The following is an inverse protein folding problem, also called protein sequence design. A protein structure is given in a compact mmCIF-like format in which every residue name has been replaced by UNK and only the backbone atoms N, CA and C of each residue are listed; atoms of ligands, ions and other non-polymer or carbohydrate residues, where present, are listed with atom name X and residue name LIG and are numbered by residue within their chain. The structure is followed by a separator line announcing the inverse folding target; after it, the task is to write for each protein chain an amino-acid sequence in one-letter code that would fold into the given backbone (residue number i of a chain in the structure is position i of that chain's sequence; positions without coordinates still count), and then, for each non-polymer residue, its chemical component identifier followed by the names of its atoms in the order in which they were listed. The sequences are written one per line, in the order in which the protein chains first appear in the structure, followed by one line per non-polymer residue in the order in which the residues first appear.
data_IF_704112711786
#
_entry.id   IF_704112711786
#
_cell.length_a   1.000
_cell.length_b   1.000
_cell.length_c   1.000
_cell.angle_alpha   90.00
_cell.angle_beta   90.00
_cell.angle_gamma   90.00
#
_symmetry.space_group_name_H-M   'P 1'
#
loop_
_entity.id
_entity.type
_entity.pdbx_description
1 polymer ?
#
# COMPACT_ATOMS: atom_id res chain seq x y z
N UNK A 1 25.96 -10.52 20.13
CA UNK A 1 25.44 -11.43 19.90
C UNK A 1 24.17 -11.11 18.32
N UNK A 2 24.37 -11.67 17.85
CA UNK A 2 23.25 -11.30 16.47
C UNK A 2 21.74 -12.11 16.71
N UNK A 3 21.02 -11.94 17.04
CA UNK A 3 19.87 -11.95 17.47
C UNK A 3 19.09 -12.69 16.53
N UNK A 4 18.97 -13.53 15.46
CA UNK A 4 18.56 -14.19 14.06
C UNK A 4 17.40 -13.47 14.36
N UNK A 5 17.13 -12.70 13.46
CA UNK A 5 15.98 -12.20 12.37
C UNK A 5 15.22 -13.08 12.13
N UNK A 6 13.99 -14.33 12.35
CA UNK A 6 13.35 -15.09 11.89
C UNK A 6 12.67 -14.36 10.40
N UNK A 7 12.59 -15.09 9.59
CA UNK A 7 12.21 -14.55 8.12
C UNK A 7 11.00 -15.18 7.81
N UNK A 8 10.18 -14.76 7.98
CA UNK A 8 8.64 -15.45 7.09
C UNK A 8 7.99 -14.60 6.25
N UNK A 9 8.67 -15.70 5.23
CA UNK A 9 8.61 -15.45 3.88
C UNK A 9 6.82 -15.43 3.60
N UNK A 10 6.13 -14.60 3.38
CA UNK A 10 5.12 -15.10 2.15
C UNK A 10 5.38 -14.87 0.89
N UNK A 11 5.37 -15.66 0.24
CA UNK A 11 5.44 -15.14 -1.05
C UNK A 11 4.38 -15.52 -1.39
N UNK A 12 3.86 -14.70 -2.57
CA UNK A 12 3.00 -13.78 -3.34
C UNK A 12 3.24 -14.00 -4.73
N UNK A 13 3.47 -15.31 -5.00
CA UNK A 13 3.87 -15.99 -6.16
C UNK A 13 2.85 -16.31 -7.22
N UNK A 14 1.63 -16.81 -7.00
CA UNK A 14 0.79 -17.47 -7.52
C UNK A 14 -0.44 -17.17 -8.02
N UNK A 15 -0.80 -15.76 -8.31
CA UNK A 15 -2.58 -15.35 -8.16
C UNK A 15 -2.57 -14.86 -9.71
N UNK A 16 -1.65 -14.47 -10.66
CA UNK A 16 -2.04 -13.37 -11.92
C UNK A 16 -2.41 -14.30 -13.11
N UNK A 17 -2.98 -15.62 -12.76
CA UNK A 17 -2.87 -16.11 -14.01
C UNK A 17 -4.85 -16.20 -13.81
N UNK A 18 -5.72 -15.57 -13.72
CA UNK A 18 -7.06 -15.89 -13.75
C UNK A 18 -8.30 -14.72 -13.37
N UNK A 19 -7.96 -13.82 -14.58
CA UNK A 19 -8.90 -12.70 -14.71
C UNK A 19 -8.92 -12.29 -15.87
N UNK A 20 -9.06 -13.05 -17.28
CA UNK A 20 -9.42 -12.45 -18.50
C UNK A 20 -10.58 -13.08 -18.98
N UNK A 21 -11.80 -12.79 -18.51
CA UNK A 21 -13.43 -12.91 -19.22
C UNK A 21 -14.09 -11.38 -18.36
N UNK A 22 -14.35 -11.00 -19.07
CA UNK A 22 -15.37 -9.73 -19.23
C UNK A 22 -16.04 -9.25 -20.42
N UNK A 23 -16.96 -9.54 -21.44
CA UNK A 23 -16.90 -8.96 -22.42
C UNK A 23 -17.91 -7.62 -22.24
N UNK A 24 -17.97 -6.99 -23.25
CA UNK A 24 -18.56 -5.87 -23.99
C UNK A 24 -19.59 -5.34 -23.54
N UNK A 25 -19.70 -4.21 -23.69
CA UNK A 25 -21.25 -2.96 -23.70
C UNK A 25 -21.55 -2.22 -22.84
N UNK A 26 -21.04 -0.90 -23.02
CA UNK A 26 -21.52 0.07 -22.41
C UNK A 26 -20.32 1.36 -22.42
N UNK A 27 -20.46 2.09 -22.49
CA UNK A 27 -19.32 2.85 -22.71
C UNK A 27 -18.49 2.83 -21.83
N UNK A 28 -17.19 2.28 -21.54
CA UNK A 28 -16.55 2.41 -19.87
C UNK A 28 -16.16 3.35 -19.89
N UNK A 29 -16.37 3.63 -18.16
CA UNK A 29 -15.90 4.67 -17.48
C UNK A 29 -14.05 4.60 -17.57
N UNK A 30 -13.64 5.82 -18.14
CA UNK A 30 -11.92 5.62 -18.30
C UNK A 30 -11.57 5.02 -17.04
N UNK A 31 -11.12 3.83 -17.03
CA UNK A 31 -10.60 3.07 -15.88
C UNK A 31 -9.30 3.73 -15.45
N UNK A 32 -8.97 4.01 -14.04
CA UNK A 32 -7.38 4.12 -13.89
C UNK A 32 -6.87 2.95 -14.49
N UNK A 33 -5.87 3.37 -15.08
CA UNK A 33 -4.33 2.60 -15.56
C UNK A 33 -3.78 1.83 -14.31
N UNK A 34 -3.86 0.52 -14.99
CA UNK A 34 -3.18 -0.87 -13.98
C UNK A 34 -2.12 -0.05 -12.77
N UNK A 35 -1.63 -0.64 -12.28
CA UNK A 35 -0.99 -0.38 -10.82
C UNK A 35 0.42 -0.91 -11.69
N UNK A 36 0.48 -1.42 -12.55
CA UNK A 36 1.81 -2.00 -13.08
C UNK A 36 2.48 -0.72 -14.31
N UNK A 37 1.59 -0.14 -14.68
CA UNK A 37 2.14 1.23 -15.44
C UNK A 37 2.96 2.22 -14.35
N UNK A 38 2.57 2.37 -12.83
CA UNK A 38 3.10 3.21 -11.96
C UNK A 38 4.13 2.61 -11.36
N UNK A 39 4.17 1.08 -11.10
CA UNK A 39 4.74 1.04 -9.52
C UNK A 39 6.50 1.09 -10.18
N UNK A 40 6.97 1.75 -10.90
CA UNK A 40 8.48 1.41 -10.72
C UNK A 40 8.97 2.68 -10.78
N UNK A 41 9.85 3.08 -9.70
CA UNK A 41 10.62 4.08 -9.59
C UNK A 41 11.74 4.87 -11.21
N UNK A 42 10.90 5.73 -11.76
CA UNK A 42 12.08 6.54 -12.62
C UNK A 42 12.19 8.20 -12.06
N UNK A 43 13.55 8.63 -12.68
CA UNK A 43 13.94 9.62 -12.26
C UNK A 43 13.79 10.25 -10.73
N UNK A 44 13.51 11.35 -10.51
CA UNK A 44 13.66 12.09 -9.29
C UNK A 44 12.14 12.43 -8.94
N UNK A 45 11.37 12.54 -7.47
CA UNK A 45 10.22 12.63 -7.13
C UNK A 45 9.74 14.02 -7.59
N UNK A 46 8.24 13.79 -8.64
CA UNK A 46 7.35 15.20 -8.91
C UNK A 46 6.73 15.82 -7.60
N UNK A 47 7.28 17.01 -7.29
CA UNK A 47 6.63 17.01 -5.76
C UNK A 47 6.98 18.98 -5.66
N UNK A 48 7.11 19.43 -7.07
CA UNK A 48 7.04 21.14 -7.09
C UNK A 48 5.46 21.45 -7.17
N UNK A 49 5.10 22.33 -6.16
CA UNK A 49 3.89 23.04 -5.93
C UNK A 49 3.69 23.68 -6.94
N UNK A 50 5.24 24.68 -7.45
CA UNK A 50 4.93 25.87 -8.14
C UNK A 50 4.83 25.33 -9.81
N UNK A 51 5.62 24.20 -10.04
CA UNK A 51 4.97 23.59 -11.83
C UNK A 51 3.81 22.66 -11.62
N UNK A 52 3.29 22.20 -10.51
CA UNK A 52 1.85 21.45 -10.38
C UNK A 52 0.69 22.15 -10.47
N UNK A 53 -0.59 22.24 -11.29
CA UNK A 53 -1.28 22.92 -11.54
C UNK A 53 -2.72 22.39 -10.18
N UNK A 54 -2.18 21.79 -9.61
CA UNK A 54 -3.03 21.44 -8.02
C UNK A 54 -2.29 19.82 -7.86
N UNK A 55 -2.30 19.81 -6.70
CA UNK A 55 -1.90 18.36 -6.05
C UNK A 55 -3.33 17.90 -6.00
N UNK A 56 -3.16 16.57 -6.90
CA UNK A 56 -4.88 15.69 -5.94
C UNK A 56 -4.73 15.34 -4.43
N UNK A 57 -5.99 15.56 -4.05
CA UNK A 57 -5.76 15.17 -2.77
C UNK A 57 -5.79 13.72 -2.31
N UNK A 58 -4.97 13.61 -1.05
CA UNK A 58 -4.65 11.74 -0.90
C UNK A 58 -5.97 11.41 -0.61
N UNK A 59 -6.08 10.22 -0.61
CA UNK A 59 -7.63 9.57 -0.46
C UNK A 59 -6.99 8.47 1.27
N UNK A 60 -6.08 8.87 1.64
CA UNK A 60 -5.68 8.06 2.92
C UNK A 60 -6.44 8.59 4.07
N UNK A 61 -7.59 8.20 4.73
CA UNK A 61 -8.18 8.78 5.54
C UNK A 61 -7.40 8.80 6.87
N UNK A 62 -6.80 7.70 7.34
CA UNK A 62 -6.48 7.95 8.88
C UNK A 62 -4.61 7.71 8.60
N UNK A 63 -3.45 7.49 8.84
CA UNK A 63 -2.28 7.00 8.80
C UNK A 63 -1.73 6.36 10.17
N UNK A 64 -2.68 6.82 11.15
CA UNK A 64 -2.69 5.56 12.63
C UNK A 64 -3.96 5.00 12.90
N UNK A 65 -4.39 4.40 13.44
CA UNK A 65 -5.78 4.02 13.88
C UNK A 65 -5.72 3.14 14.76
N UNK A 66 -6.68 2.83 15.70
CA UNK A 66 -6.69 1.91 17.11
C UNK A 66 -6.27 2.81 17.83
N UNK A 67 -5.52 2.25 19.23
CA UNK A 67 -4.79 3.14 20.47
C UNK A 67 -3.58 3.36 20.37
N UNK A 68 -3.21 4.85 19.56
CA UNK A 68 -2.31 5.24 19.46
C UNK A 68 -1.13 5.86 20.95
N UNK A 69 -1.74 5.82 21.77
CA UNK A 69 -1.39 6.53 23.36
C UNK A 69 -1.03 4.76 23.74
N UNK A 70 -1.17 3.76 23.65
CA UNK A 70 -1.01 2.32 23.98
C UNK A 70 0.42 2.15 22.95
N UNK A 71 0.11 2.79 21.63
CA UNK A 71 1.87 1.85 21.36
C UNK A 71 3.04 3.19 21.36
N UNK A 72 2.37 4.62 21.47
CA UNK A 72 3.81 5.37 21.89
C UNK A 72 4.04 5.20 23.35
N UNK A 73 3.33 4.66 24.07
CA UNK A 73 3.88 4.47 25.80
C UNK A 73 4.35 2.79 25.65
N UNK A 74 4.13 2.11 24.24
CA UNK A 74 4.81 0.91 24.03
C UNK A 74 4.02 -0.21 25.25
N UNK A 75 2.90 -0.36 25.39
CA UNK A 75 2.27 -1.32 26.46
C UNK A 75 1.95 -2.70 25.68
N UNK A 76 1.98 -2.57 24.30
CA UNK A 76 1.72 -3.76 23.61
C UNK A 76 3.32 -5.02 23.34
N UNK A 77 2.91 -5.59 23.64
CA UNK A 77 4.06 -6.92 23.71
C UNK A 77 4.47 -7.40 22.56
N UNK A 78 3.79 -7.33 21.54
CA UNK A 78 4.10 -7.56 19.95
C UNK A 78 3.75 -6.47 18.87
N UNK A 79 5.13 -6.44 17.89
CA UNK A 79 5.01 -5.26 16.89
C UNK A 79 5.47 -6.05 15.78
N UNK A 80 4.34 -6.12 14.86
CA UNK A 80 4.85 -6.73 13.45
C UNK A 80 4.91 -5.81 12.64
N UNK A 81 6.08 -5.21 11.49
CA UNK A 81 6.08 -4.72 10.45
C UNK A 81 6.16 -5.16 9.24
N UNK A 82 5.58 -5.44 8.07
CA UNK A 82 5.48 -5.15 6.85
C UNK A 82 6.46 -4.46 5.55
N UNK A 83 7.26 -5.07 5.26
CA UNK A 83 8.37 -4.63 4.57
C UNK A 83 8.20 -4.61 3.17
N UNK A 84 8.59 -3.88 1.87
CA UNK A 84 8.56 -3.86 0.81
C UNK A 84 10.15 -4.67 0.74
N UNK A 85 9.63 -5.82 -0.47
CA UNK A 85 11.10 -6.58 -1.14
C UNK A 85 11.46 -5.93 -2.08
N UNK A 86 11.20 -4.83 -3.12
CA UNK A 86 11.80 -4.11 -3.66
C UNK A 86 11.14 -2.64 -3.67
N UNK A 87 11.88 -1.81 -4.44
CA UNK A 87 11.94 -0.28 -4.94
C UNK A 87 10.54 -0.09 -5.31
N UNK A 88 9.62 0.22 -5.14
CA UNK A 88 8.50 0.24 -5.79
C UNK A 88 7.86 2.00 -5.32
N UNK A 89 6.74 2.51 -6.18
CA UNK A 89 5.57 3.48 -5.92
C UNK A 89 4.32 2.41 -5.85
N UNK A 90 4.04 2.81 -4.90
CA UNK A 90 2.70 2.73 -4.17
C UNK A 90 1.82 3.63 -4.17
N UNK A 91 0.65 3.66 -4.81
CA UNK A 91 -0.69 4.71 -4.89
C UNK A 91 -1.11 5.00 -3.41
N UNK A 92 -1.80 5.95 -3.20
CA UNK A 92 -2.32 6.04 -2.37
C UNK A 92 -3.69 5.22 -1.70
N UNK A 93 -4.60 4.78 -3.00
CA UNK A 93 -5.48 4.21 -2.94
C UNK A 93 -5.03 2.78 -2.75
N UNK A 94 -3.73 2.30 -2.90
CA UNK A 94 -3.61 0.63 -2.43
C UNK A 94 -2.91 0.72 -1.08
N UNK A 95 -2.28 1.93 -0.54
CA UNK A 95 -2.16 2.30 1.26
C UNK A 95 -3.49 2.20 1.14
N UNK A 96 -5.10 2.76 1.10
CA UNK A 96 -6.20 3.02 2.15
C UNK A 96 -6.45 1.78 1.86
N UNK A 97 -6.40 0.34 0.82
CA UNK A 97 -6.92 -0.54 0.67
C UNK A 97 -6.29 -1.30 1.44
N UNK A 98 -5.00 -1.28 1.41
CA UNK A 98 -3.81 -2.31 2.59
C UNK A 98 -4.93 -2.03 4.17
N UNK A 99 -4.94 -0.58 4.31
CA UNK A 99 -5.06 0.22 5.40
C UNK A 99 -6.77 -0.51 6.02
N UNK A 100 -7.69 -0.51 5.36
CA UNK A 100 -8.98 -0.77 5.74
C UNK A 100 -9.13 -2.45 5.73
N UNK A 101 -8.22 -3.25 4.94
CA UNK A 101 -8.47 -4.69 4.80
C UNK A 101 -7.89 -4.91 6.40
N UNK A 102 -6.56 -4.21 6.47
CA UNK A 102 -6.41 -4.61 7.89
C UNK A 102 -6.59 -4.64 9.16
N UNK A 103 -7.21 -3.18 9.07
CA UNK A 103 -8.33 -2.58 10.31
C UNK A 103 -9.46 -3.43 10.59
N UNK A 104 -10.05 -3.71 9.36
CA UNK A 104 -10.96 -5.11 9.26
C UNK A 104 -11.04 -6.13 10.12
N UNK A 105 -9.92 -6.88 9.54
CA UNK A 105 -9.34 -8.14 10.13
C UNK A 105 -8.90 -7.72 11.66
N UNK A 106 -8.67 -7.06 11.79
CA UNK A 106 -7.97 -7.24 13.48
C UNK A 106 -8.69 -6.33 14.43
N UNK A 107 -9.87 -5.72 14.17
CA UNK A 107 -10.51 -4.97 15.07
C UNK A 107 -11.66 -6.21 15.44
N UNK A 108 -11.90 -7.03 14.24
CA UNK A 108 -12.82 -7.96 14.63
C UNK A 108 -12.93 -9.17 15.89
N UNK A 109 -11.18 -9.39 16.03
CA UNK A 109 -10.92 -10.05 17.00
C UNK A 109 -10.15 -9.49 18.60
N UNK A 110 -9.11 -8.12 18.09
CA UNK A 110 -9.06 -7.55 19.17
C UNK A 110 -9.71 -6.25 19.92
N UNK A 111 -10.60 -5.96 18.92
CA UNK A 111 -11.44 -4.71 19.23
C UNK A 111 -10.93 -3.20 18.94
N UNK A 112 -11.57 -2.45 19.29
CA UNK A 112 -10.97 -0.66 18.76
C UNK A 112 -9.92 -0.60 19.78
N UNK A 113 -9.24 -0.91 21.11
CA UNK A 113 -8.56 -0.69 22.08
C UNK A 113 -7.06 -1.34 22.20
N UNK A 114 -7.63 -2.99 21.50
CA UNK A 114 -6.10 -3.58 21.68
C UNK A 114 -5.32 -4.09 20.65
N UNK A 115 -5.42 -2.60 19.68
CA UNK A 115 -4.14 -3.11 18.46
C UNK A 115 -4.16 -1.40 18.39
N UNK A 116 -3.10 -0.84 17.53
CA UNK A 116 -2.55 0.09 16.53
C UNK A 116 -1.82 -0.47 15.84
N UNK A 117 -2.56 0.31 14.36
CA UNK A 117 -2.14 0.00 13.15
C UNK A 117 -1.59 1.14 12.83
N UNK A 118 -0.31 1.96 12.31
CA UNK A 118 0.22 2.95 11.99
C UNK A 118 0.84 2.89 10.31
N UNK A 119 0.68 3.67 8.96
CA UNK A 119 1.14 3.52 7.87
C UNK A 119 2.28 4.62 8.12
N UNK A 120 3.50 3.95 7.68
CA UNK A 120 4.77 4.83 7.77
C UNK A 120 5.01 5.88 6.52
N UNK A 121 4.33 5.18 5.51
CA UNK A 121 4.70 5.83 4.18
C UNK A 121 3.85 7.27 3.32
N UNK A 122 4.23 8.17 3.59
CA UNK A 122 3.16 8.93 2.98
C UNK A 122 3.35 9.15 1.40
N UNK A 123 1.86 9.64 0.44
CA UNK A 123 2.54 9.61 -0.74
C UNK A 123 2.41 11.16 -1.75
N UNK A 124 3.58 11.51 -1.85
CA UNK A 124 4.55 12.44 -2.01
C UNK A 124 4.26 12.85 -3.66
N UNK A 125 4.92 11.54 -4.04
CA UNK A 125 5.11 11.85 -5.39
C UNK A 125 3.74 12.12 -6.33
N UNK A 126 3.58 13.12 -7.30
CA UNK A 126 2.11 13.15 -7.73
C UNK A 126 2.14 12.14 -9.28
N UNK A 127 1.56 11.57 -9.63
CA UNK A 127 1.31 10.41 -10.57
C UNK A 127 0.33 11.73 -11.79
N UNK A 128 0.94 11.47 -13.12
CA UNK A 128 0.36 12.18 -14.41
C UNK A 128 -0.01 11.26 -15.16
N UNK A 129 -0.80 11.30 -16.37
CA UNK A 129 -1.34 10.65 -17.24
C UNK A 129 -2.03 11.47 -18.31
N UNK A 130 -1.40 11.65 -18.86
CA UNK A 130 -2.03 11.99 -20.47
C UNK A 130 -2.95 10.74 -21.68
N UNK A 131 -4.45 11.14 -20.88
CA UNK A 131 -5.26 10.63 -21.57
C UNK A 131 -5.85 11.08 -23.11
N UNK A 132 -5.40 10.26 -23.73
CA UNK A 132 -6.17 10.13 -25.26
C UNK A 132 -7.42 9.61 -25.41
N UNK A 133 -8.30 10.11 -26.12
CA UNK A 133 -9.43 10.14 -26.43
C UNK A 133 -9.70 8.55 -27.37
N UNK A 134 -10.55 7.54 -26.88
CA UNK A 134 -10.39 6.53 -28.04
C UNK A 134 -11.99 5.88 -28.21
N UNK A 135 -12.22 5.88 -29.43
CA UNK A 135 -12.81 5.65 -30.62
C UNK A 135 -12.93 6.57 -31.77
N UNK A 136 -14.45 6.52 -32.37
CA UNK A 136 -14.50 7.15 -33.80
C UNK A 136 -13.95 8.53 -33.80
N UNK A 137 -13.14 9.30 -34.18
CA UNK A 137 -12.79 10.76 -34.61
C UNK A 137 -11.62 10.91 -33.19
N UNK A 138 -11.08 10.26 -32.67
CA UNK A 138 -10.25 10.04 -31.63
C UNK A 138 -8.82 11.07 -32.09
N UNK A 139 -8.78 10.96 -32.95
CA UNK A 139 -7.40 11.94 -34.07
C UNK A 139 -8.39 13.60 -34.12
N UNK A 140 -9.39 13.97 -33.73
CA UNK A 140 -9.78 15.34 -33.81
C UNK A 140 -9.64 16.20 -32.48
N UNK A 141 -9.71 15.26 -31.34
CA UNK A 141 -10.16 15.61 -30.09
C UNK A 141 -8.40 15.71 -29.61
N UNK A 142 -7.69 14.28 -29.88
CA UNK A 142 -6.43 14.31 -29.40
C UNK A 142 -5.27 14.14 -30.11
N UNK A 143 -4.14 15.41 -29.82
CA UNK A 143 -3.05 15.49 -30.17
C UNK A 143 -1.86 14.46 -30.66
N UNK A 144 -2.02 13.34 -30.40
CA UNK A 144 -1.02 12.18 -29.92
C UNK A 144 -0.08 12.55 -28.95
N UNK A 145 1.16 12.72 -29.16
CA UNK A 145 2.54 12.95 -28.56
C UNK A 145 2.56 14.55 -28.30
N UNK A 146 1.64 15.16 -29.38
CA UNK A 146 2.29 16.80 -28.91
C UNK A 146 1.43 16.93 -27.73
N UNK A 147 1.68 17.79 -26.73
CA UNK A 147 1.24 18.51 -26.15
C UNK A 147 1.26 17.03 -25.08
N UNK A 148 2.15 16.08 -25.30
CA UNK A 148 2.02 15.10 -24.43
C UNK A 148 2.14 14.79 -22.41
N UNK A 149 3.10 16.28 -22.01
CA UNK A 149 2.81 16.23 -20.78
C UNK A 149 1.59 15.68 -19.57
N UNK A 150 1.22 14.82 -19.64
CA UNK A 150 0.59 14.51 -18.69
C UNK A 150 -0.42 15.16 -17.63
N UNK A 151 -2.04 15.41 -17.39
CA UNK A 151 -2.26 16.31 -16.20
C UNK A 151 -2.75 15.19 -14.86
N UNK A 152 -2.39 15.62 -13.60
CA UNK A 152 -2.28 14.86 -12.32
C UNK A 152 -3.32 14.37 -11.97
N UNK A 153 -3.32 12.79 -11.90
CA UNK A 153 -4.41 11.68 -11.38
C UNK A 153 -4.27 11.54 -10.16
N UNK A 154 -3.42 11.74 -9.49
CA UNK A 154 -3.05 11.15 -7.98
C UNK A 154 -1.84 10.83 -7.46
N UNK A 155 -1.93 10.95 -6.52
CA UNK A 155 0.37 10.38 -5.37
C UNK A 155 0.42 8.86 -4.95
N UNK A 156 1.50 9.04 -5.20
CA UNK A 156 2.11 7.94 -4.73
C UNK A 156 3.40 7.92 -3.81
N UNK A 157 2.74 7.14 -3.13
CA UNK A 157 4.45 6.49 -1.81
C UNK A 157 5.54 6.32 -2.78
N UNK A 158 6.59 6.75 -2.61
CA UNK A 158 8.41 6.30 -2.88
C UNK A 158 8.61 5.15 -2.05
N UNK A 159 8.91 3.72 -1.80
CA UNK A 159 9.30 3.36 -1.11
C UNK A 159 10.58 2.22 -1.39
N UNK A 160 11.35 2.26 -0.75
CA UNK A 160 12.87 1.56 -1.07
C UNK A 160 12.58 0.06 -0.81
N UNK A 161 13.92 -0.48 -1.04
CA UNK A 161 13.55 -2.41 -0.46
C UNK A 161 14.39 -1.90 0.98
N UNK A 162 12.95 -2.59 1.62
CA UNK A 162 13.80 -3.17 2.96
C UNK A 162 12.63 -1.90 3.88
N UNK A 163 12.18 -1.07 3.17
CA UNK A 163 11.54 -0.46 3.76
C UNK A 163 9.98 -0.42 4.67
N UNK A 164 9.97 -0.17 5.50
CA UNK A 164 8.40 -0.10 5.95
C UNK A 164 7.33 0.72 6.19
N UNK A 165 6.13 -0.26 5.39
CA UNK A 165 5.05 0.07 4.85
C UNK A 165 3.86 0.12 6.10
N UNK A 166 3.72 -0.39 6.74
CA UNK A 166 3.21 -0.55 7.85
C UNK A 166 3.16 -1.49 8.87
N UNK A 167 3.27 -0.74 10.25
CA UNK A 167 3.56 -1.31 11.50
C UNK A 167 1.98 -1.88 12.39
N UNK A 168 2.13 -2.64 12.93
CA UNK A 168 0.76 -3.32 13.69
C UNK A 168 1.33 -3.47 15.06
N UNK A 169 0.41 -3.05 15.96
CA UNK A 169 0.94 -3.57 17.42
C UNK A 169 -0.05 -3.64 18.49
N UNK A 170 0.18 -5.43 18.33
CA UNK A 170 -0.82 -5.85 19.45
C UNK A 170 -0.51 -6.69 20.36
N UNK A 171 -1.37 -7.31 21.33
CA UNK A 171 -1.00 -8.36 22.54
C UNK A 171 -0.58 -9.59 21.59
N UNK A 172 0.09 -10.50 22.46
CA UNK A 172 0.25 -11.89 22.12
C UNK A 172 -0.40 -12.80 21.59
N UNK A 173 -1.87 -12.57 22.23
CA UNK A 173 -2.89 -13.79 21.97
C UNK A 173 -3.41 -13.06 20.70
N UNK A 174 -3.46 -12.13 19.73
CA UNK A 174 -3.70 -11.45 18.65
C UNK A 174 -2.81 -11.23 17.24
N UNK A 175 -1.53 -12.24 17.62
CA UNK A 175 -0.31 -12.23 16.66
C UNK A 175 -1.31 -12.76 15.54
N UNK A 176 -1.57 -14.52 15.81
CA UNK A 176 -1.78 -14.75 14.22
C UNK A 176 -2.98 -13.65 13.32
N UNK A 177 -3.42 -13.44 13.91
CA UNK A 177 -5.03 -12.31 13.61
C UNK A 177 -3.91 -11.06 12.46
N UNK A 178 -3.29 -10.72 13.34
CA UNK A 178 -2.22 -9.30 13.31
C UNK A 178 -1.36 -10.09 12.10
N UNK A 179 -0.87 -11.21 12.35
CA UNK A 179 -0.42 -11.87 10.65
C UNK A 179 -0.91 -11.80 9.95
N UNK A 180 -1.69 -12.34 9.95
CA UNK A 180 -3.22 -12.50 8.68
C UNK A 180 -3.37 -11.10 7.98
N UNK A 181 -3.63 -10.03 9.29
CA UNK A 181 -4.14 -8.79 8.65
C UNK A 181 -3.21 -8.29 8.01
N UNK A 182 -1.79 -8.55 8.18
CA UNK A 182 -0.55 -7.99 6.85
C UNK A 182 -0.35 -8.63 5.68
N UNK A 183 -0.17 -9.97 5.97
CA UNK A 183 -0.74 -10.84 4.46
C UNK A 183 -1.75 -10.46 3.87
N UNK A 184 -2.84 -10.04 4.12
CA UNK A 184 -4.19 -9.73 3.44
C UNK A 184 -3.34 -8.00 3.09
N UNK A 185 -3.20 -7.54 3.98
CA UNK A 185 -2.50 -6.16 3.44
C UNK A 185 -1.23 -6.54 2.09
N UNK A 186 -0.63 -6.86 2.08
CA UNK A 186 0.53 -7.39 1.49
C UNK A 186 0.03 -7.37 -0.21
N UNK A 187 -1.25 -8.19 -0.08
CA UNK A 187 -1.60 -8.47 -1.40
C UNK A 187 -2.48 -7.29 -1.99
N UNK A 188 -2.52 -5.84 -1.70
CA UNK A 188 -3.27 -5.01 -2.00
C UNK A 188 -1.55 -4.17 -2.66
N UNK A 189 -0.46 -4.29 -2.37
CA UNK A 189 1.05 -3.55 -3.15
C UNK A 189 1.15 -4.30 -4.22
N UNK A 190 1.84 -3.17 -5.42
CA UNK A 190 2.58 -3.67 -6.61
C UNK A 190 4.15 -4.42 -6.21
N UNK A 191 4.28 -5.08 -5.32
CA UNK A 191 5.27 -5.25 -4.68
C UNK A 191 4.93 -6.49 -4.12
N UNK A 192 6.19 -7.82 -3.74
CA UNK A 192 6.00 -8.35 -2.76
C UNK A 192 6.42 -8.03 -1.57
N UNK A 193 5.95 -8.42 -0.34
CA UNK A 193 6.42 -7.72 1.03
C UNK A 193 6.24 -9.20 1.84
N UNK A 194 7.25 -8.63 2.71
CA UNK A 194 7.74 -9.12 4.61
C UNK A 194 8.03 -9.17 5.57
N UNK A 195 6.45 -9.74 5.79
CA UNK A 195 5.90 -9.52 7.91
C UNK A 195 7.60 -10.08 8.21
N UNK A 196 7.87 -9.25 9.36
CA UNK A 196 8.81 -9.32 10.17
C UNK A 196 8.47 -8.81 11.57
N UNK A 197 8.40 -9.76 12.55
CA UNK A 197 8.60 -9.71 14.25
C UNK A 197 9.57 -8.54 14.91
N UNK A 198 9.84 -7.91 14.91
CA UNK A 198 10.48 -6.60 15.70
C UNK A 198 10.45 -6.90 17.10
N UNK A 199 9.16 -6.72 17.94
CA UNK A 199 9.20 -6.93 19.15
C UNK A 199 8.30 -8.15 19.29
N UNK A 200 8.52 -8.77 20.67
CA UNK A 200 7.61 -9.44 21.45
C UNK A 200 8.18 -11.08 21.35
N UNK A 201 9.49 -11.48 20.98
CA UNK A 201 9.72 -12.79 20.29
C UNK A 201 9.67 -14.15 21.11
N UNK A 202 9.50 -13.51 22.65
CA UNK A 202 9.85 -13.90 23.79
C UNK A 202 7.99 -14.39 24.59
N UNK A 203 7.52 -13.84 24.05
CA UNK A 203 5.67 -13.93 24.41
C UNK A 203 5.30 -14.54 23.35
N UNK A 204 5.84 -15.27 21.83
CA UNK A 204 5.44 -15.86 21.46
C UNK A 204 6.23 -17.25 21.65
N UNK A 205 6.73 -17.79 22.33
CA UNK A 205 7.63 -19.20 22.59
C UNK A 205 6.38 -20.32 22.28
N UNK A 206 6.06 -21.15 21.37
CA UNK A 206 5.08 -22.18 21.18
C UNK A 206 4.05 -21.41 20.56
N UNK A 207 4.10 -20.50 19.73
CA UNK A 207 3.26 -19.87 18.36
C UNK A 207 4.16 -20.00 17.18
N UNK A 208 5.31 -20.27 17.22
CA UNK A 208 6.08 -20.23 16.28
C UNK A 208 6.60 -21.69 15.87
#
# INVERSE_FOLDING_TARGET
MAVGVERIEVVCGDIIRGALVAGMLGGIPMARKPAVMYRRLKGPAYTRRKYIGGVPNNRIMQFHVGNRRAAETGEFQVVLELRADNDVQIRHTALEAARVVSNSTIRKEAGAQGYALRIHTFPHHVLRENKQATGAGADRVSQGMRCAFGKNVGTAARVKRGQRVISIHVDAPNYLTARDALRKASMKFPTPCTVRLIRGHEHLKGLI
#
